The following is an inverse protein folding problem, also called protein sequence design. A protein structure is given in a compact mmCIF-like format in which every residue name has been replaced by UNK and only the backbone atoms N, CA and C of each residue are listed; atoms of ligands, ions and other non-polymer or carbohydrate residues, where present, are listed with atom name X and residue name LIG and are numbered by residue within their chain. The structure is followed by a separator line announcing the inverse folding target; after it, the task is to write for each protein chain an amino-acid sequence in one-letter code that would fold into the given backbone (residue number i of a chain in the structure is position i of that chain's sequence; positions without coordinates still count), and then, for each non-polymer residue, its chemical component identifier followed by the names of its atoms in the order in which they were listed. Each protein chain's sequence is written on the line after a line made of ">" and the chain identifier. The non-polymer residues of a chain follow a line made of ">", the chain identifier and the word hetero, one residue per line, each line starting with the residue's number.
data_IF_321990615300
#
_entry.id   IF_321990615300
#
_cell.length_a   1.000
_cell.length_b   1.000
_cell.length_c   1.000
_cell.angle_alpha   90.00
_cell.angle_beta   90.00
_cell.angle_gamma   90.00
#
_symmetry.space_group_name_H-M   'P 1'
#
loop_
_entity.id
_entity.type
_entity.pdbx_description
1 polymer ?
#
# COMPACT_ATOMS: atom_id res chain seq x y z
N UNK A 1 19.02 24.80 43.37
CA UNK A 1 19.88 23.12 43.28
C UNK A 1 19.11 22.27 42.69
N UNK A 2 18.28 22.00 41.97
CA UNK A 2 17.98 21.31 41.13
C UNK A 2 17.82 21.02 39.88
N UNK A 3 19.00 20.94 39.14
CA UNK A 3 19.62 20.95 37.97
C UNK A 3 20.49 19.72 37.30
N UNK A 4 20.52 18.45 37.39
CA UNK A 4 21.55 17.83 37.31
C UNK A 4 21.13 16.26 37.35
N UNK A 5 19.98 15.95 37.76
CA UNK A 5 19.56 14.39 37.72
C UNK A 5 18.53 13.79 37.06
N UNK A 6 18.36 14.75 36.10
CA UNK A 6 17.63 13.77 34.79
C UNK A 6 18.53 13.68 33.34
N UNK A 7 19.80 14.16 33.90
CA UNK A 7 20.60 14.09 32.24
C UNK A 7 21.46 12.56 32.54
N UNK A 8 21.71 11.60 33.21
CA UNK A 8 22.13 10.50 32.93
C UNK A 8 21.42 9.01 32.81
N UNK A 9 20.72 9.12 32.46
CA UNK A 9 19.67 7.65 32.38
C UNK A 9 19.30 7.96 31.04
N UNK A 10 19.96 8.27 30.07
CA UNK A 10 19.81 7.40 28.59
C UNK A 10 21.52 7.36 27.63
N UNK A 11 22.12 6.14 28.59
CA UNK A 11 23.14 5.03 28.03
C UNK A 11 22.99 4.33 28.35
N UNK A 12 22.06 3.23 28.54
CA UNK A 12 22.35 1.91 28.51
C UNK A 12 21.87 1.11 27.25
N UNK A 13 22.45 1.00 26.62
CA UNK A 13 22.18 -0.19 24.92
C UNK A 13 21.26 -1.44 25.97
N UNK A 14 20.20 -1.62 25.80
CA UNK A 14 20.20 -3.12 26.14
C UNK A 14 20.66 -4.20 25.51
N UNK A 15 21.46 -5.03 26.06
CA UNK A 15 21.88 -6.03 25.60
C UNK A 15 20.96 -6.84 24.53
N UNK A 16 21.48 -7.24 23.66
CA UNK A 16 20.58 -8.00 22.14
C UNK A 16 19.67 -9.36 23.22
N UNK A 17 20.36 -9.80 24.01
CA UNK A 17 19.30 -10.76 24.66
C UNK A 17 18.13 -10.43 25.42
N UNK A 18 17.94 -9.42 25.74
CA UNK A 18 16.80 -9.08 26.84
C UNK A 18 15.57 -9.07 26.25
N UNK A 19 15.54 -8.59 24.10
CA UNK A 19 14.50 -8.65 24.30
C UNK A 19 14.11 -10.21 23.24
N UNK A 20 15.25 -10.92 22.70
CA UNK A 20 14.48 -12.31 22.64
C UNK A 20 14.13 -12.96 23.84
N UNK A 21 14.01 -12.99 25.03
CA UNK A 21 13.57 -13.70 25.58
C UNK A 21 12.06 -13.19 26.12
N UNK A 22 11.58 -12.33 25.55
CA UNK A 22 9.79 -11.73 25.45
C UNK A 22 9.33 -12.34 24.60
N UNK A 23 10.20 -12.57 23.15
CA UNK A 23 9.04 -12.64 22.54
C UNK A 23 8.36 -14.22 22.76
N UNK A 24 7.17 -14.14 22.59
CA UNK A 24 5.98 -15.41 22.55
C UNK A 24 6.45 -16.32 21.09
N UNK A 25 6.43 -17.43 21.63
CA UNK A 25 6.60 -18.76 20.82
C UNK A 25 6.33 -18.25 19.58
N UNK A 26 6.64 -19.28 18.38
CA UNK A 26 6.61 -18.71 16.91
C UNK A 26 5.22 -19.61 16.57
N UNK A 27 4.32 -18.68 15.57
CA UNK A 27 2.76 -18.79 15.93
C UNK A 27 2.46 -19.96 15.06
N UNK A 28 1.14 -20.23 15.81
CA UNK A 28 1.03 -22.01 14.47
C UNK A 28 0.52 -21.15 13.19
N UNK A 29 0.79 -21.72 12.32
CA UNK A 29 -0.21 -21.32 10.74
C UNK A 29 -1.41 -20.34 10.82
N UNK A 30 -2.06 -20.77 11.78
CA UNK A 30 -3.60 -20.38 11.98
C UNK A 30 -3.58 -19.14 12.67
N UNK A 31 -2.66 -18.51 13.83
CA UNK A 31 -2.30 -17.55 14.21
C UNK A 31 -1.47 -16.92 13.56
N UNK A 32 -0.74 -17.08 12.66
CA UNK A 32 -0.13 -16.24 11.52
C UNK A 32 -1.15 -15.62 11.07
N UNK A 33 -2.06 -15.92 10.23
CA UNK A 33 -3.01 -15.39 9.60
C UNK A 33 -4.17 -14.84 10.06
N UNK A 34 -3.81 -14.34 11.32
CA UNK A 34 -4.68 -13.89 12.33
C UNK A 34 -4.30 -12.19 11.90
N UNK A 35 -5.56 -11.16 11.61
CA UNK A 35 -5.65 -9.86 11.66
C UNK A 35 -5.11 -9.55 13.08
N UNK A 36 -4.49 -8.58 12.96
CA UNK A 36 -3.43 -8.35 14.01
C UNK A 36 -4.41 -7.01 15.24
N UNK A 37 -5.54 -6.25 14.14
CA UNK A 37 -6.54 -5.42 14.18
C UNK A 37 -7.34 -5.36 13.41
N UNK A 38 -8.90 -5.47 14.27
CA UNK A 38 -9.90 -5.96 13.42
C UNK A 38 -10.92 -5.21 13.05
N UNK A 39 -11.18 -4.59 11.73
CA UNK A 39 -11.76 -3.49 11.33
C UNK A 39 -13.37 -3.69 12.12
N UNK A 40 -13.62 -2.03 11.71
CA UNK A 40 -14.44 -1.87 12.86
C UNK A 40 -15.70 -1.82 11.74
N UNK A 41 -17.09 -2.07 12.69
CA UNK A 41 -17.82 -2.93 11.55
C UNK A 41 -18.90 -1.42 11.33
N UNK A 42 -19.77 -1.23 9.90
CA UNK A 42 -20.38 -0.43 9.45
C UNK A 42 -21.48 0.21 10.95
N UNK A 43 -21.03 1.13 10.43
CA UNK A 43 -22.02 2.22 11.54
C UNK A 43 -20.81 2.57 12.78
N UNK A 44 -19.75 2.11 13.05
CA UNK A 44 -18.73 2.59 13.75
C UNK A 44 -17.48 3.28 13.39
N UNK A 45 -18.16 4.02 12.16
CA UNK A 45 -17.32 4.33 11.69
C UNK A 45 -16.87 6.24 12.12
N UNK A 46 -17.86 6.66 12.76
CA UNK A 46 -18.04 7.58 13.02
C UNK A 46 -18.13 9.14 11.87
N UNK A 47 -17.06 10.45 13.24
CA UNK A 47 -16.61 11.32 11.64
C UNK A 47 -16.02 10.93 10.25
N UNK A 48 -15.98 9.89 10.26
CA UNK A 48 -15.41 9.30 9.11
C UNK A 48 -16.28 9.08 7.53
N UNK A 49 -17.04 8.49 8.41
CA UNK A 49 -18.37 7.85 7.74
C UNK A 49 -18.80 8.30 6.08
N UNK A 50 -18.79 9.90 6.11
CA UNK A 50 -18.81 10.31 4.65
C UNK A 50 -18.04 10.54 3.70
N UNK A 51 -16.55 10.58 4.73
CA UNK A 51 -15.86 10.47 3.74
C UNK A 51 -15.02 9.20 3.27
N UNK A 52 -15.41 8.19 3.85
CA UNK A 52 -15.47 6.80 3.59
C UNK A 52 -15.96 6.29 2.47
N UNK A 53 -17.22 6.71 2.07
CA UNK A 53 -18.26 6.83 0.85
C UNK A 53 -17.91 6.90 -0.06
N UNK A 54 -17.17 7.64 0.10
CA UNK A 54 -16.53 8.93 -1.14
C UNK A 54 -15.47 7.14 -1.96
N UNK A 55 -14.82 6.95 -0.97
CA UNK A 55 -13.56 5.91 -1.29
C UNK A 55 -14.02 4.54 -1.55
N UNK A 56 -15.48 3.99 -1.35
CA UNK A 56 -16.09 3.46 -1.04
C UNK A 56 -16.67 3.12 -3.08
N UNK A 57 -17.21 4.12 -3.29
CA UNK A 57 -17.77 4.92 -4.61
C UNK A 57 -16.69 4.54 -5.50
N UNK A 58 -15.15 4.81 -4.69
CA UNK A 58 -14.36 4.82 -5.77
C UNK A 58 -13.61 3.51 -6.02
N UNK A 59 -13.44 2.37 -5.19
CA UNK A 59 -12.64 1.36 -5.41
C UNK A 59 -13.88 0.14 -5.35
N UNK A 60 -15.06 0.86 -5.04
CA UNK A 60 -16.05 -0.62 -5.19
C UNK A 60 -16.29 -1.33 -4.08
N UNK A 61 -15.72 -1.25 -2.98
CA UNK A 61 -15.56 -2.30 -1.89
C UNK A 61 -15.39 -1.71 -0.66
N UNK A 62 -15.49 -2.03 0.45
CA UNK A 62 -15.04 -1.52 1.74
C UNK A 62 -13.39 -1.82 2.75
N UNK A 63 -12.83 -1.16 2.08
CA UNK A 63 -11.17 -1.40 2.51
C UNK A 63 -11.16 -1.48 4.21
N UNK A 64 -11.12 -2.63 4.64
CA UNK A 64 -10.66 -2.92 6.32
C UNK A 64 -9.57 -1.93 6.69
N UNK A 65 -8.72 -1.85 5.48
CA UNK A 65 -7.47 -1.39 5.96
C UNK A 65 -7.94 0.33 6.84
N UNK A 66 -9.13 1.09 6.11
CA UNK A 66 -9.58 2.35 6.54
C UNK A 66 -10.02 1.61 7.71
N UNK A 67 -10.85 1.02 7.63
CA UNK A 67 -12.13 0.83 8.86
C UNK A 67 -11.25 0.14 9.77
N UNK A 68 -10.09 -0.16 9.99
CA UNK A 68 -9.24 -0.28 10.98
C UNK A 68 -8.56 1.05 11.61
N UNK A 69 -8.11 1.89 10.43
CA UNK A 69 -7.34 3.06 11.04
C UNK A 69 -8.81 3.95 11.74
N UNK A 70 -9.90 3.76 11.08
CA UNK A 70 -11.21 4.48 11.47
C UNK A 70 -10.71 4.80 13.20
N UNK A 71 -10.58 4.12 14.33
CA UNK A 71 -10.11 4.13 15.37
C UNK A 71 -9.37 5.57 15.60
N UNK A 72 -8.70 6.09 15.16
CA UNK A 72 -8.16 7.54 14.59
C UNK A 72 -8.43 8.51 13.70
N UNK A 73 -10.20 8.98 13.72
CA UNK A 73 -10.63 9.39 12.86
C UNK A 73 -10.15 10.81 12.33
N UNK A 74 -9.49 11.30 13.30
CA UNK A 74 -8.77 12.90 12.53
C UNK A 74 -7.52 12.38 12.18
N UNK A 75 -6.96 11.74 12.37
CA UNK A 75 -5.73 10.86 11.09
C UNK A 75 -6.50 10.37 9.71
N UNK A 76 -7.15 9.55 10.24
CA UNK A 76 -7.89 8.89 8.89
C UNK A 76 -8.49 9.81 7.78
N UNK A 77 -9.16 11.16 8.51
CA UNK A 77 -9.62 11.92 7.85
C UNK A 77 -8.76 12.82 6.81
N UNK A 78 -7.73 13.20 7.24
CA UNK A 78 -6.01 13.51 7.03
C UNK A 78 -5.89 12.70 5.53
N UNK A 79 -6.12 11.57 5.79
CA UNK A 79 -5.19 10.39 4.86
C UNK A 79 -6.64 10.27 3.58
N UNK A 80 -7.84 10.22 3.98
CA UNK A 80 -8.47 10.33 3.33
C UNK A 80 -8.76 11.29 2.31
N UNK A 81 -8.41 12.90 2.55
CA UNK A 81 -7.96 14.20 1.74
C UNK A 81 -7.08 14.04 1.42
N UNK A 82 -5.64 13.24 2.05
CA UNK A 82 -4.56 12.71 0.64
C UNK A 82 -5.11 11.73 -0.23
N UNK A 83 -5.44 11.00 -0.18
CA UNK A 83 -5.95 9.80 -0.99
C UNK A 83 -6.97 10.79 -2.13
N UNK A 84 -7.58 11.67 -1.57
CA UNK A 84 -8.57 12.28 -3.25
C UNK A 84 -7.80 12.57 -3.81
N UNK A 85 -6.74 14.04 -3.36
CA UNK A 85 -5.79 14.74 -3.97
C UNK A 85 -4.74 14.58 -4.88
N UNK A 86 -4.46 12.86 -4.39
CA UNK A 86 -3.40 11.78 -4.96
C UNK A 86 -3.48 10.88 -6.48
N UNK A 87 -5.18 10.73 -5.92
CA UNK A 87 -5.49 9.45 -7.13
C UNK A 87 -6.86 10.06 -7.62
N UNK A 88 -7.39 11.00 -7.16
CA UNK A 88 -9.11 11.43 -8.04
C UNK A 88 -9.30 13.46 -8.28
N UNK A 89 -8.11 13.86 -7.73
CA UNK A 89 -7.98 15.44 -8.03
C UNK A 89 -7.46 15.65 -9.79
N UNK A 90 -8.19 16.75 -10.63
CA UNK A 90 -7.48 16.63 -12.46
C UNK A 90 -6.23 16.86 -11.86
N UNK A 91 -5.23 15.42 -12.83
CA UNK A 91 -4.26 16.01 -12.63
C UNK A 91 -3.04 15.64 -13.89
N UNK A 92 -2.16 15.88 -14.06
CA UNK A 92 -0.82 15.63 -15.52
C UNK A 92 -1.05 13.60 -15.92
N UNK A 93 -1.20 12.86 -14.52
CA UNK A 93 -1.23 11.27 -14.73
C UNK A 93 -2.88 10.82 -14.63
N UNK A 94 -3.55 9.91 -15.55
CA UNK A 94 -4.43 9.63 -15.28
C UNK A 94 -4.45 8.26 -13.98
N UNK A 95 -5.48 8.52 -12.98
CA UNK A 95 -5.67 7.68 -11.67
C UNK A 95 -5.46 5.96 -11.93
N UNK A 96 -5.90 5.21 -13.06
CA UNK A 96 -5.32 4.05 -13.24
C UNK A 96 -4.00 4.36 -13.38
N UNK A 97 -3.04 4.77 -14.10
CA UNK A 97 -1.74 4.39 -14.16
C UNK A 97 -1.02 5.02 -12.96
N UNK A 98 -1.11 5.95 -12.02
CA UNK A 98 -1.09 6.37 -10.71
C UNK A 98 -0.96 4.90 -9.72
N UNK A 99 -2.51 3.95 -9.71
CA UNK A 99 -2.70 2.75 -9.27
C UNK A 99 -1.42 1.72 -10.22
N UNK A 100 -1.15 1.78 -11.12
CA UNK A 100 -0.21 0.88 -11.55
C UNK A 100 1.50 1.13 -10.98
N UNK A 101 1.51 1.98 -10.78
CA UNK A 101 2.69 3.10 -10.43
C UNK A 101 2.78 2.62 -8.45
N UNK A 102 1.77 2.63 -7.81
CA UNK A 102 1.23 1.48 -6.73
C UNK A 102 1.05 0.95 -6.45
N UNK A 103 1.24 -0.08 -7.54
CA UNK A 103 1.23 -1.70 -7.37
C UNK A 103 2.41 -2.22 -7.32
N UNK A 104 3.36 -1.29 -8.56
CA UNK A 104 4.75 -1.71 -8.59
C UNK A 104 5.41 -1.26 -7.45
N UNK A 105 5.38 -0.42 -6.68
CA UNK A 105 6.01 -0.16 -5.10
C UNK A 105 5.34 -0.86 -4.22
N UNK A 106 4.29 -1.33 -3.89
CA UNK A 106 3.91 -2.35 -3.38
C UNK A 106 4.50 -4.05 -3.66
N UNK A 107 4.42 -4.26 -4.34
CA UNK A 107 5.13 -5.75 -4.97
C UNK A 107 6.68 -5.69 -4.60
N UNK A 108 7.24 -4.45 -5.09
CA UNK A 108 9.00 -4.02 -4.65
C UNK A 108 8.89 -4.03 -2.97
N UNK A 109 7.86 -3.89 -2.17
CA UNK A 109 7.56 -3.60 -0.77
C UNK A 109 7.21 -4.78 -0.22
N UNK A 110 7.06 -6.14 -0.83
CA UNK A 110 6.26 -7.40 -0.53
C UNK A 110 5.45 -7.13 0.27
N UNK A 111 3.98 -6.29 -0.11
CA UNK A 111 2.88 -5.94 0.72
C UNK A 111 1.56 -6.49 -0.52
N UNK A 112 1.36 -7.95 0.08
CA UNK A 112 0.49 -8.54 -0.97
C UNK A 112 -0.64 -7.37 -0.67
N UNK A 113 -1.29 -7.46 0.52
CA UNK A 113 -2.65 -6.33 1.04
C UNK A 113 -2.48 -5.16 -0.21
N UNK A 114 -1.50 -4.42 -0.50
CA UNK A 114 -1.66 -3.24 -1.23
C UNK A 114 -1.40 -3.30 -2.74
N UNK A 115 -0.85 -4.68 -2.95
CA UNK A 115 -0.42 -4.83 -4.43
C UNK A 115 -1.64 -5.51 -4.86
N UNK A 116 -3.01 -6.16 -4.21
CA UNK A 116 -3.69 -6.62 -5.02
C UNK A 116 -4.93 -5.28 -4.99
N UNK A 117 -4.95 -4.55 -3.83
CA UNK A 117 -5.65 -2.83 -4.22
C UNK A 117 -5.18 -2.52 -4.63
N UNK A 118 -3.78 -2.11 -5.07
CA UNK A 118 -3.78 -1.10 -6.02
C UNK A 118 -4.43 -1.95 -7.61
N UNK A 119 -3.70 -2.87 -8.16
CA UNK A 119 -3.91 -3.69 -9.27
C UNK A 119 -5.60 -3.18 -9.33
N UNK A 120 -6.55 -3.63 -8.67
CA UNK A 120 -7.92 -3.65 -8.39
C UNK A 120 -8.42 -2.31 -8.62
N UNK A 121 -7.94 -1.42 -7.95
CA UNK A 121 -7.77 -0.06 -7.92
C UNK A 121 -7.62 0.88 -9.35
N UNK A 122 -6.31 0.15 -9.79
CA UNK A 122 -6.20 0.69 -11.17
C UNK A 122 -7.47 0.45 -12.52
N UNK A 123 -7.95 -0.63 -11.91
CA UNK A 123 -9.13 -1.06 -13.09
C UNK A 123 -10.32 -0.05 -13.06
N UNK A 124 -10.46 0.23 -11.86
CA UNK A 124 -11.45 1.15 -11.64
C UNK A 124 -10.69 2.37 -11.83
N UNK A 125 -9.89 2.78 -11.81
CA UNK A 125 -9.06 4.19 -12.45
C UNK A 125 -9.37 4.22 -14.06
N UNK A 126 -9.66 2.86 -14.81
CA UNK A 126 -9.69 2.78 -16.71
C UNK A 126 -8.46 2.15 -16.69
N UNK A 127 -7.38 1.36 -16.30
CA UNK A 127 -6.66 0.81 -17.10
C UNK A 127 -7.12 -0.46 -17.97
N UNK A 128 -6.84 -1.75 -18.55
CA UNK A 128 -7.49 -2.31 -19.07
C UNK A 128 -6.90 -3.88 -18.39
N UNK A 129 -7.50 -4.96 -18.45
CA UNK A 129 -6.91 -6.12 -17.84
C UNK A 129 -6.29 -6.52 -18.43
N UNK A 130 -5.63 -7.00 -19.75
CA UNK A 130 -4.39 -6.92 -20.49
C UNK A 130 -3.70 -6.26 -19.55
N UNK A 131 -3.86 -4.76 -19.37
CA UNK A 131 -2.42 -3.81 -18.95
C UNK A 131 -1.83 -4.47 -17.20
N UNK A 132 -3.79 -4.73 -16.40
CA UNK A 132 -3.18 -5.55 -15.02
C UNK A 132 -2.50 -6.85 -14.90
N UNK A 133 -2.66 -7.86 -16.09
CA UNK A 133 -2.35 -8.89 -16.70
C UNK A 133 -0.41 -8.83 -16.65
N UNK A 134 -0.29 -7.57 -17.64
CA UNK A 134 1.28 -7.56 -18.09
C UNK A 134 1.96 -6.72 -16.78
N UNK A 135 1.12 -6.24 -16.25
CA UNK A 135 2.10 -5.90 -14.75
C UNK A 135 3.10 -6.28 -14.36
N UNK A 136 2.62 -7.91 -14.20
CA UNK A 136 4.14 -8.47 -13.81
C UNK A 136 4.82 -8.40 -14.40
N UNK A 137 5.38 -7.82 -16.02
CA UNK A 137 6.08 -8.77 -16.82
C UNK A 137 6.30 -6.63 -17.32
N UNK A 138 6.00 -5.83 -16.47
CA UNK A 138 6.39 -4.71 -17.11
C UNK A 138 7.67 -4.15 -17.72
N UNK A 139 8.78 -4.57 -17.23
CA UNK A 139 9.98 -4.76 -17.65
C UNK A 139 10.35 -4.56 -19.24
N UNK A 140 9.65 -5.92 -19.80
CA UNK A 140 9.79 -6.79 -21.38
C UNK A 140 8.21 -6.21 -22.07
N UNK A 141 7.39 -6.01 -20.90
CA UNK A 141 5.75 -6.50 -21.90
C UNK A 141 6.16 -5.03 -23.00
N UNK A 142 5.43 -5.32 -24.32
CA UNK A 142 5.20 -4.27 -25.04
C UNK A 142 3.81 -3.31 -24.72
N UNK A 143 3.21 -4.04 -23.62
CA UNK A 143 1.78 -2.69 -23.38
C UNK A 143 2.24 -1.75 -22.79
N UNK A 144 3.18 -1.40 -22.41
CA UNK A 144 4.33 -0.39 -21.29
C UNK A 144 5.44 0.63 -22.17
N UNK A 145 5.32 1.75 -22.60
CA UNK A 145 6.60 2.57 -23.15
C UNK A 145 7.26 2.52 -22.09
N UNK A 146 8.50 3.39 -22.73
CA UNK A 146 9.39 3.64 -22.54
C UNK A 146 9.06 5.08 -21.05
N UNK A 147 8.36 5.96 -21.10
CA UNK A 147 7.93 6.68 -20.46
C UNK A 147 7.03 5.95 -19.03
N UNK A 148 6.18 4.65 -19.03
CA UNK A 148 5.75 4.50 -18.27
C UNK A 148 7.13 3.54 -17.39
N UNK A 149 7.98 2.87 -18.13
CA UNK A 149 8.53 1.82 -17.32
C UNK A 149 9.76 2.89 -16.90
N UNK A 150 9.98 4.07 -16.97
CA UNK A 150 10.60 4.56 -16.35
C UNK A 150 10.05 5.44 -15.05
N UNK A 151 8.97 5.23 -14.67
CA UNK A 151 7.70 5.68 -12.96
C UNK A 151 8.00 4.47 -12.57
N UNK A 152 7.84 3.05 -13.12
CA UNK A 152 7.90 1.89 -12.60
C UNK A 152 9.26 1.75 -12.10
N UNK A 153 10.48 1.62 -12.95
CA UNK A 153 12.06 2.11 -12.26
C UNK A 153 11.78 2.32 -10.69
N UNK A 154 11.35 3.87 -11.21
CA UNK A 154 11.57 4.40 -9.70
C UNK A 154 10.21 4.08 -8.58
N UNK A 155 9.17 3.31 -8.72
CA UNK A 155 8.83 2.81 -8.08
C UNK A 155 8.83 1.55 -7.66
N UNK A 156 9.64 0.54 -8.24
CA UNK A 156 10.43 -0.57 -7.87
C UNK A 156 11.30 0.06 -6.71
N UNK A 157 12.47 0.92 -7.38
CA UNK A 157 13.37 1.35 -6.04
C UNK A 157 13.13 1.71 -5.02
N UNK A 158 12.00 2.86 -5.13
CA UNK A 158 11.49 3.54 -4.06
C UNK A 158 10.71 2.60 -2.92
N UNK A 159 9.84 1.93 -3.48
CA UNK A 159 9.15 0.46 -2.99
C UNK A 159 10.08 -0.27 -2.13
N UNK A 160 11.08 -0.79 -2.56
CA UNK A 160 12.67 -1.70 -1.78
C UNK A 160 12.85 -0.84 -0.13
N UNK A 161 12.88 -1.97 0.39
CA UNK A 161 13.86 -1.46 1.68
C UNK A 161 14.82 -1.81 2.33
N UNK A 162 15.71 -1.10 2.33
CA UNK A 162 16.02 0.50 2.73
C UNK A 162 16.24 0.54 0.74
N UNK A 163 15.24 2.13 0.86
CA UNK A 163 15.35 2.76 -0.58
C UNK A 163 16.74 2.05 -1.86
N UNK A 164 16.28 2.04 -2.80
CA UNK A 164 17.26 1.72 -3.82
C UNK A 164 17.08 3.27 -4.80
N UNK A 165 16.46 4.19 -4.78
CA UNK A 165 16.46 5.16 -5.51
C UNK A 165 18.05 5.87 -5.16
N UNK A 166 17.97 6.30 -6.90
CA UNK A 166 19.30 7.00 -6.87
C UNK A 166 19.28 7.74 -7.79
N UNK A 167 20.44 9.25 -8.26
CA UNK A 167 20.30 10.28 -9.08
C UNK A 167 19.96 9.09 -10.64
N UNK A 168 20.29 8.40 -10.91
CA UNK A 168 20.15 7.78 -12.23
C UNK A 168 18.46 7.87 -12.18
N UNK A 169 17.60 7.44 -11.51
CA UNK A 169 16.47 7.19 -11.39
C UNK A 169 15.59 8.49 -12.14
N UNK A 170 16.02 9.80 -11.36
CA UNK A 170 15.53 11.05 -11.46
C UNK A 170 16.28 11.69 -13.25
N UNK A 171 17.57 11.18 -13.46
CA UNK A 171 17.71 11.43 -14.59
C UNK A 171 16.87 10.94 -15.97
N UNK A 172 16.33 9.19 -15.69
CA UNK A 172 15.91 8.91 -16.62
C UNK A 172 14.08 9.54 -16.71
N UNK A 173 13.85 9.68 -15.26
CA UNK A 173 12.34 10.09 -15.06
C UNK A 173 12.22 12.02 -16.13
N UNK A 174 13.50 12.73 -15.81
CA UNK A 174 13.34 13.75 -16.63
C UNK A 174 13.60 13.63 -17.79
N UNK A 175 13.98 12.92 -18.73
CA UNK A 175 13.34 12.50 -19.98
C UNK A 175 12.28 12.56 -20.46
N UNK A 176 11.21 12.02 -20.09
CA UNK A 176 10.09 11.83 -20.03
C UNK A 176 9.09 12.74 -19.30
N UNK A 177 8.91 12.81 -18.07
CA UNK A 177 8.00 13.56 -17.38
C UNK A 177 8.66 15.20 -17.15
N UNK A 178 7.76 16.13 -16.57
CA UNK A 178 7.57 17.47 -15.90
C UNK A 178 8.10 16.97 -14.59
N UNK A 179 8.18 18.11 -13.53
CA UNK A 179 8.23 18.00 -12.47
C UNK A 179 7.19 18.27 -11.41
N UNK A 180 6.19 18.35 -11.78
CA UNK A 180 4.34 18.01 -11.43
C UNK A 180 4.45 16.73 -11.70
N UNK A 181 4.81 16.06 -13.10
CA UNK A 181 4.23 14.72 -13.16
C UNK A 181 5.14 13.88 -12.20
N UNK A 182 6.53 13.94 -11.98
CA UNK A 182 7.70 13.92 -10.86
C UNK A 182 6.81 13.87 -9.49
N UNK A 183 6.43 14.74 -9.33
CA UNK A 183 5.91 14.75 -7.92
C UNK A 183 4.58 13.95 -7.79
N UNK A 184 3.45 13.91 -9.31
CA UNK A 184 2.65 13.31 -9.02
C UNK A 184 2.94 11.71 -8.60
N UNK A 185 3.90 11.14 -9.61
CA UNK A 185 4.88 9.66 -9.61
C UNK A 185 5.35 9.56 -7.66
N UNK A 186 5.81 10.20 -7.06
CA UNK A 186 6.69 10.18 -6.18
C UNK A 186 5.63 10.07 -5.11
N UNK A 187 4.29 11.06 -4.96
CA UNK A 187 3.36 10.55 -4.13
C UNK A 187 2.05 10.05 -3.96
N UNK A 188 2.02 8.83 -5.16
CA UNK A 188 1.51 8.03 -5.43
C UNK A 188 2.39 6.59 -4.72
N UNK A 189 3.50 6.54 -5.12
CA UNK A 189 4.52 5.96 -4.27
C UNK A 189 4.48 6.36 -2.56
N UNK A 190 5.00 6.94 -2.18
CA UNK A 190 4.80 7.79 -0.95
C UNK A 190 3.51 7.24 0.11
N UNK A 191 2.33 8.00 -0.46
CA UNK A 191 1.27 6.75 -0.24
C UNK A 191 1.17 5.23 -0.08
N UNK A 192 1.61 4.84 -0.93
CA UNK A 192 1.01 3.44 -0.68
C UNK A 192 2.40 3.24 -0.15
N UNK A 193 3.63 3.26 0.13
CA UNK A 193 4.15 3.57 1.02
C UNK A 193 4.00 3.28 2.46
N UNK A 194 2.98 4.51 3.23
CA UNK A 194 2.02 4.34 4.21
C UNK A 194 1.43 3.15 4.58
N UNK A 195 0.72 3.10 3.44
CA UNK A 195 0.03 1.82 3.38
C UNK A 195 0.47 0.06 3.36
N UNK A 196 1.61 -0.09 3.17
CA UNK A 196 2.41 -0.82 2.80
C UNK A 196 2.84 -1.26 4.81
N UNK A 197 3.24 -0.18 5.25
CA UNK A 197 3.52 -0.09 6.56
C UNK A 197 2.40 -0.36 7.21
N UNK A 198 0.73 -0.02 7.21
CA UNK A 198 0.21 -0.27 7.90
C UNK A 198 -0.34 -1.89 7.92
N UNK A 199 -0.93 -2.06 6.67
CA UNK A 199 -1.12 -3.37 6.40
C UNK A 199 -0.17 -4.70 6.22
N UNK A 200 1.16 -4.68 6.38
CA UNK A 200 2.56 -5.48 6.74
C UNK A 200 2.11 -5.10 8.23
N UNK A 201 2.27 -4.27 8.87
CA UNK A 201 2.11 -4.16 10.34
C UNK A 201 0.87 -4.75 10.76
N UNK A 202 -0.38 -4.64 10.52
CA UNK A 202 -2.09 -5.21 11.19
C UNK A 202 -2.20 -6.67 10.49
N UNK A 203 -1.38 -7.27 9.67
CA UNK A 203 -1.88 -7.89 8.88
C UNK A 203 -3.52 -8.20 8.21
N UNK A 204 -4.13 -7.13 7.67
CA UNK A 204 -5.01 -6.84 7.36
C UNK A 204 -5.61 -7.77 6.63
N UNK A 205 -6.82 -8.46 6.95
CA UNK A 205 -7.40 -9.45 5.84
C UNK A 205 -8.04 -8.73 5.04
N UNK A 206 -7.89 -9.37 3.93
CA UNK A 206 -8.47 -9.62 2.37
C UNK A 206 -9.67 -9.60 2.25
N UNK A 207 -10.46 -8.48 1.29
CA UNK A 207 -12.07 -8.69 0.95
C UNK A 207 -11.87 -9.56 -0.50
N UNK A 208 -13.04 -9.74 -0.94
CA UNK A 208 -13.36 -10.87 -1.47
C UNK A 208 -13.20 -9.75 -2.98
N UNK A 209 -13.18 -8.74 -3.40
CA UNK A 209 -13.77 -8.05 -4.78
C UNK A 209 -11.86 -7.79 -4.89
N UNK A 210 -11.37 -7.13 -4.10
CA UNK A 210 -9.75 -6.73 -4.57
C UNK A 210 -8.80 -8.63 -4.69
N UNK A 211 -9.40 -9.36 -3.62
CA UNK A 211 -8.24 -10.93 -3.95
C UNK A 211 -9.16 -11.35 -4.77
N UNK A 212 -10.13 -11.56 -6.09
CA UNK A 212 -10.81 -12.18 -6.65
C UNK A 212 -10.06 -11.94 -7.89
N UNK A 213 -9.88 -10.44 -8.32
CA UNK A 213 -9.16 -9.75 -9.14
C UNK A 213 -7.89 -9.88 -8.99
N UNK A 214 -6.90 -9.84 -7.92
CA UNK A 214 -5.88 -10.56 -7.87
C UNK A 214 -5.51 -11.58 -8.58
N UNK A 215 -6.28 -13.04 -7.90
CA UNK A 215 -5.97 -14.09 -7.93
C UNK A 215 -6.64 -14.02 -10.16
N UNK A 216 -7.46 -13.62 -10.26
CA UNK A 216 -7.42 -13.87 -11.40
C UNK A 216 -6.52 -13.30 -12.83
N UNK A 217 -6.14 -11.73 -12.26
CA UNK A 217 -5.18 -11.29 -13.50
C UNK A 217 -3.86 -10.87 -13.24
N UNK A 218 -3.00 -11.44 -11.85
CA UNK A 218 -2.02 -11.53 -11.33
C UNK A 218 -1.68 -12.76 -11.61
N UNK A 219 -2.48 -14.01 -11.27
CA UNK A 219 -2.34 -15.48 -11.08
C UNK A 219 -1.10 -15.61 -10.19
N UNK A 220 -0.32 -16.87 -10.92
CA UNK A 220 0.65 -17.20 -9.97
C UNK A 220 1.78 -16.18 -9.24
N UNK A 221 1.94 -15.32 -9.91
CA UNK A 221 3.01 -13.81 -9.49
C UNK A 221 2.40 -13.31 -8.42
N UNK A 222 1.21 -13.48 -7.51
CA UNK A 222 1.19 -12.69 -6.35
C UNK A 222 -0.04 -14.37 -5.81
N UNK A 223 0.44 -13.81 -4.35
CA UNK A 223 -0.10 -14.62 -3.39
C UNK A 223 -0.29 -13.47 -2.10
N UNK A 224 -1.56 -14.12 -1.17
CA UNK A 224 -1.57 -13.13 0.26
C UNK A 224 -0.92 -13.28 1.23
N UNK A 225 0.16 -14.10 0.81
CA UNK A 225 1.41 -13.80 2.24
C UNK A 225 0.58 -13.94 3.40
N UNK A 226 0.89 -13.04 4.64
CA UNK A 226 0.69 -12.83 5.54
C UNK A 226 -0.84 -12.57 6.15
N UNK A 227 -1.86 -12.66 5.13
CA UNK A 227 -3.05 -11.68 4.96
C UNK A 227 -4.15 -13.11 4.80
N UNK A 228 -5.01 -13.04 6.02
CA UNK A 228 -6.00 -14.01 5.82
C UNK A 228 -7.07 -13.70 4.30
N UNK A 229 -7.07 -14.60 3.66
CA UNK A 229 -7.90 -14.63 2.35
C UNK A 229 -9.82 -14.78 2.86
N UNK A 230 -10.50 -13.77 1.81
CA UNK A 230 -12.18 -14.12 2.77
C UNK A 230 -12.60 -15.48 1.80
N UNK A 231 -13.46 -16.32 3.00
CA UNK A 231 -14.03 -17.70 2.27
C UNK A 231 -14.65 -17.70 1.46
N UNK A 232 -14.57 -18.98 0.34
CA UNK A 232 -14.76 -19.59 -0.51
C UNK A 232 -16.48 -18.81 -0.54
N UNK A 233 -16.99 -18.30 -1.72
CA UNK A 233 -18.35 -18.19 -1.99
C UNK A 233 -19.19 -19.28 -1.28
N UNK A 234 -20.17 -19.48 -0.85
CA UNK A 234 -21.20 -20.53 -0.73
C UNK A 234 -21.64 -20.51 -1.75
N UNK A 235 -21.78 -21.65 -1.89
CA UNK A 235 -22.67 -21.99 -3.20
C UNK A 235 -24.10 -22.26 -2.93
#
# INVERSE_FOLDING_TARGET
>A
MQSKAVAEALILKPGAGALESCLPPPRTKTEILMTRLDPLPPGLLGPCESALGRIYEMVGYRPNALATMARKSTALNTLLALIGNVFREPGRLSSGFKFLIAYVASDAANCPYSSCHAVHAAHHGGETDARAEAITSWRDNALFSSRERAAFELAHAAGTLPTKVTNYHFEVLRMHYDEEEIAEIAMSIALFGWFNRWNSMMATDLETDPYRYAVEHLGGHWTPGQHRVPPPASE
#
